data_IF_265264199226
#
_entry.id   IF_265264199226
#
_cell.length_a   1.000
_cell.length_b   1.000
_cell.length_c   1.000
_cell.angle_alpha   90.00
_cell.angle_beta   90.00
_cell.angle_gamma   90.00
#
_symmetry.space_group_name_H-M   'P 1'
#
loop_
_entity.id
_entity.type
_entity.pdbx_description
1 polymer ?
#
# COMPACT_ATOMS: atom_id res chain seq x y z
N UNK A 1 -18.40 16.06 22.32
CA UNK A 1 -18.48 13.58 22.57
C UNK A 1 -19.25 13.26 21.58
N UNK A 2 -19.98 13.83 21.30
CA UNK A 2 -20.97 13.36 19.88
C UNK A 2 -20.07 13.47 18.41
N UNK A 3 -19.54 14.71 18.29
CA UNK A 3 -18.25 15.07 17.14
C UNK A 3 -16.77 14.22 17.15
N UNK A 4 -16.82 13.82 18.36
CA UNK A 4 -16.00 12.73 18.43
C UNK A 4 -15.87 11.38 18.72
N UNK A 5 -17.34 10.65 19.01
CA UNK A 5 -17.89 9.51 18.46
C UNK A 5 -18.46 9.31 16.83
N UNK A 6 -18.73 10.71 16.18
CA UNK A 6 -18.80 10.52 14.86
C UNK A 6 -17.59 10.31 14.16
N UNK A 7 -16.16 10.92 14.85
CA UNK A 7 -14.71 10.77 14.19
C UNK A 7 -14.65 9.33 14.04
N UNK A 8 -15.00 8.60 15.64
CA UNK A 8 -14.48 7.24 15.44
C UNK A 8 -15.04 6.18 14.69
N UNK A 9 -16.22 6.59 14.89
CA UNK A 9 -17.22 5.69 13.60
C UNK A 9 -17.03 5.58 12.86
N UNK A 10 -16.72 7.25 12.09
CA UNK A 10 -16.25 6.98 10.64
C UNK A 10 -14.96 6.62 10.41
N UNK A 11 -14.22 6.96 11.65
CA UNK A 11 -12.60 6.37 11.18
C UNK A 11 -12.38 4.63 11.02
N UNK A 12 -13.30 4.23 11.53
CA UNK A 12 -13.00 2.70 11.57
C UNK A 12 -13.37 2.68 10.43
N UNK A 13 -14.84 2.82 9.90
CA UNK A 13 -15.41 3.06 8.73
C UNK A 13 -14.62 2.93 7.43
N UNK A 14 -13.92 4.54 7.35
CA UNK A 14 -12.89 4.56 6.45
C UNK A 14 -11.83 3.93 6.49
N UNK A 15 -11.10 2.75 7.66
CA UNK A 15 -10.29 2.08 7.49
C UNK A 15 -10.61 0.29 6.89
N UNK A 16 -11.55 -0.15 6.99
CA UNK A 16 -12.16 -1.04 6.85
C UNK A 16 -12.50 -0.97 5.07
N UNK A 17 -12.97 0.26 4.99
CA UNK A 17 -13.49 0.44 3.20
C UNK A 17 -11.97 0.01 2.38
N UNK A 18 -10.99 0.93 3.15
CA UNK A 18 -9.74 1.34 2.56
C UNK A 18 -8.89 -0.02 2.57
N UNK A 19 -8.99 -0.86 3.53
CA UNK A 19 -8.30 -2.38 3.22
C UNK A 19 -9.28 -3.30 1.63
N UNK A 20 -10.57 -3.33 1.79
CA UNK A 20 -11.21 -3.18 0.25
C UNK A 20 -11.26 -2.70 -0.76
N UNK A 21 -10.80 -1.60 -0.88
CA UNK A 21 -9.93 -0.75 -1.94
C UNK A 21 -8.93 -1.18 -1.93
N UNK A 22 -8.23 -1.29 -1.33
CA UNK A 22 -6.51 -1.64 -1.59
C UNK A 22 -6.46 -3.09 -2.18
N UNK A 23 -7.11 -4.24 -1.41
CA UNK A 23 -7.09 -5.30 -1.68
C UNK A 23 -7.90 -5.37 -3.48
N UNK A 24 -8.83 -4.85 -3.69
CA UNK A 24 -9.67 -4.36 -5.04
C UNK A 24 -8.76 -3.88 -5.65
N UNK A 25 -7.58 -2.81 -5.31
CA UNK A 25 -6.97 -2.56 -6.52
C UNK A 25 -5.68 -2.81 -6.76
N UNK A 26 -5.30 -3.77 -5.70
CA UNK A 26 -4.30 -4.83 -6.52
C UNK A 26 -5.00 -6.47 -7.36
N UNK A 27 -6.19 -6.63 -6.94
CA UNK A 27 -6.60 -7.66 -7.68
C UNK A 27 -6.92 -7.48 -8.71
N UNK A 28 -7.49 -6.08 -9.33
CA UNK A 28 -7.95 -5.37 -10.44
C UNK A 28 -6.81 -4.98 -11.48
N UNK A 29 -5.70 -4.78 -11.48
CA UNK A 29 -4.06 -4.27 -11.62
C UNK A 29 -3.73 -6.09 -11.79
N UNK A 30 -3.93 -6.68 -11.11
CA UNK A 30 -3.32 -8.13 -11.47
C UNK A 30 -4.50 -8.90 -12.60
N UNK A 31 -5.41 -8.22 -12.98
CA UNK A 31 -6.29 -8.45 -13.58
C UNK A 31 -6.05 -8.10 -15.06
N UNK A 32 -5.82 -6.50 -14.53
CA UNK A 32 -5.05 -5.67 -15.96
C UNK A 32 -4.15 -6.45 -16.93
N UNK A 33 -3.75 -6.76 -15.61
CA UNK A 33 -1.62 -7.05 -16.49
C UNK A 33 -1.95 -8.45 -16.73
N UNK A 34 -3.12 -9.51 -17.00
CA UNK A 34 -3.84 -10.43 -17.17
C UNK A 34 -4.37 -10.31 -18.62
N UNK A 35 -4.97 -9.18 -18.37
CA UNK A 35 -5.70 -8.77 -19.48
C UNK A 35 -5.16 -8.56 -20.63
N UNK A 36 -3.84 -7.95 -20.20
CA UNK A 36 -2.63 -7.51 -20.77
C UNK A 36 -2.36 -8.32 -22.18
N UNK A 37 -1.48 -9.34 -21.11
CA UNK A 37 -0.90 -10.37 -21.39
C UNK A 37 -1.40 -11.65 -22.62
N UNK A 38 -3.20 -11.37 -22.46
CA UNK A 38 -3.95 -12.07 -23.36
C UNK A 38 -4.35 -11.04 -24.61
N UNK A 39 -4.51 -9.72 -24.52
CA UNK A 39 -4.98 -9.40 -25.52
C UNK A 39 -3.79 -8.20 -25.62
N UNK A 40 -2.84 -8.61 -27.36
CA UNK A 40 -1.86 -8.26 -27.50
C UNK A 40 -2.41 -6.87 -28.32
N UNK A 41 -3.62 -6.38 -27.69
CA UNK A 41 -3.98 -5.20 -28.50
C UNK A 41 -3.29 -3.54 -27.53
N UNK A 42 -2.42 -3.08 -28.47
CA UNK A 42 -1.72 -1.64 -27.95
C UNK A 42 -2.59 -0.93 -27.40
N UNK A 43 -4.18 -0.81 -27.58
CA UNK A 43 -5.02 0.23 -26.52
C UNK A 43 -5.21 -0.23 -25.37
N UNK A 44 -4.95 -1.53 -25.04
CA UNK A 44 -5.17 -2.18 -23.29
C UNK A 44 -4.25 -0.81 -22.53
N UNK A 45 -3.16 -0.99 -22.84
CA UNK A 45 -1.78 -0.42 -21.99
C UNK A 45 -2.44 1.44 -21.85
N UNK A 46 -3.18 2.08 -22.53
CA UNK A 46 -3.71 3.34 -22.46
C UNK A 46 -4.95 3.54 -21.65
N UNK A 47 -6.06 2.59 -21.60
CA UNK A 47 -7.01 2.56 -20.94
C UNK A 47 -7.08 2.07 -19.55
N UNK A 48 -6.05 1.10 -19.35
CA UNK A 48 -5.59 0.98 -18.02
C UNK A 48 -4.69 1.68 -17.17
N UNK A 49 -3.62 2.71 -17.55
CA UNK A 49 -3.03 3.44 -17.48
C UNK A 49 -3.49 4.33 -16.38
N UNK A 50 -4.62 4.86 -16.23
CA UNK A 50 -5.42 5.66 -15.20
C UNK A 50 -5.64 5.11 -13.98
N UNK A 51 -6.01 3.11 -14.24
CA UNK A 51 -6.44 2.70 -12.78
C UNK A 51 -4.81 2.26 -12.68
N UNK A 52 -3.87 1.90 -13.12
CA UNK A 52 -2.44 1.86 -12.52
C UNK A 52 -1.96 3.42 -11.98
N UNK A 53 -2.33 4.35 -12.05
CA UNK A 53 -2.07 5.39 -11.29
C UNK A 53 -3.24 5.60 -9.90
N UNK A 54 -4.19 5.20 -9.83
CA UNK A 54 -5.24 5.49 -8.72
C UNK A 54 -4.71 4.72 -7.73
N UNK A 55 -4.02 3.14 -8.72
CA UNK A 55 -3.36 2.40 -7.32
C UNK A 55 -1.82 2.48 -7.11
N UNK A 56 -1.15 3.00 -7.65
CA UNK A 56 0.34 3.74 -7.13
C UNK A 56 -0.65 4.76 -6.29
N UNK A 57 -1.54 5.52 -6.04
CA UNK A 57 -1.70 6.77 -4.84
C UNK A 57 -2.41 5.86 -3.85
N UNK A 58 -2.93 5.14 -4.15
CA UNK A 58 -3.78 4.11 -3.17
C UNK A 58 -2.67 3.64 -1.94
N UNK A 59 -1.53 2.96 -2.75
CA UNK A 59 -0.22 2.64 -2.28
C UNK A 59 0.47 3.33 -1.31
N UNK A 60 0.83 4.62 -1.36
CA UNK A 60 1.37 5.81 -0.70
C UNK A 60 0.40 6.51 0.26
N UNK A 61 -1.25 6.35 0.11
CA UNK A 61 -1.59 6.73 1.08
C UNK A 61 -2.16 5.63 2.09
N UNK A 62 -2.28 4.80 1.68
CA UNK A 62 -2.11 3.49 3.09
C UNK A 62 -1.26 3.25 4.13
N UNK A 63 0.22 3.69 4.72
CA UNK A 63 1.32 3.44 5.65
C UNK A 63 0.84 5.21 6.26
N UNK A 64 0.74 5.93 5.53
CA UNK A 64 -0.11 7.44 5.97
C UNK A 64 -0.94 7.18 7.29
N UNK A 65 -2.43 6.48 6.27
CA UNK A 65 -3.39 6.40 7.01
C UNK A 65 -3.14 5.65 8.12
N UNK A 66 -2.57 4.59 8.23
CA UNK A 66 -1.75 3.68 9.11
C UNK A 66 -0.96 4.11 10.15
N UNK A 67 -0.36 4.92 10.15
CA UNK A 67 0.90 6.01 11.34
C UNK A 67 -0.53 6.40 11.40
N UNK A 68 -1.35 7.58 11.12
CA UNK A 68 -2.03 8.26 11.53
C UNK A 68 -3.40 8.16 12.37
N UNK A 69 -3.45 6.85 12.29
CA UNK A 69 -4.53 5.85 13.58
C UNK A 69 -3.47 5.35 14.83
N UNK A 70 -2.56 5.11 14.53
CA UNK A 70 -1.35 4.60 15.29
C UNK A 70 -1.05 5.52 16.39
N UNK A 71 -1.08 7.34 16.10
CA UNK A 71 -1.09 8.47 16.50
C UNK A 71 -2.18 8.69 16.94
N UNK A 72 -3.69 8.62 16.57
CA UNK A 72 -4.59 9.02 17.38
C UNK A 72 -5.38 7.82 18.28
N UNK A 73 -4.14 6.85 18.15
CA UNK A 73 -5.03 5.72 19.37
C UNK A 73 -4.60 5.78 20.38
N UNK A 74 -3.17 6.45 20.78
CA UNK A 74 -2.33 6.94 21.99
C UNK A 74 -2.24 5.63 22.49
N UNK A 75 -1.48 4.88 21.82
CA UNK A 75 -0.70 4.18 22.56
C UNK A 75 0.70 4.18 23.62
N UNK A 76 0.76 5.25 24.10
CA UNK A 76 1.93 6.03 24.79
C UNK A 76 0.98 6.77 25.94
N UNK A 77 0.53 5.86 27.07
CA UNK A 77 0.81 5.33 27.76
C UNK A 77 -0.35 4.85 28.65
N UNK A 78 0.22 3.57 29.60
CA UNK A 78 0.26 4.14 31.19
C UNK A 78 1.14 3.24 32.08
N UNK A 79 1.92 4.29 32.65
CA UNK A 79 2.76 2.91 33.79
C UNK A 79 1.61 2.88 35.00
N UNK A 80 1.71 1.46 35.57
CA UNK A 80 1.30 1.67 37.40
C UNK A 80 0.95 2.06 38.07
N UNK A 81 1.46 3.56 37.90
CA UNK A 81 1.30 4.94 39.06
C UNK A 81 0.69 5.87 38.39
N UNK A 82 -0.18 5.60 36.90
CA UNK A 82 -0.84 6.91 36.58
C UNK A 82 -0.27 8.00 36.17
N UNK A 83 0.76 7.97 35.54
CA UNK A 83 1.67 9.50 35.38
C UNK A 83 2.24 8.80 34.40
N UNK A 84 2.01 9.91 33.48
CA UNK A 84 2.97 10.10 31.64
C UNK A 84 4.38 9.81 31.57
N UNK A 85 4.73 8.40 32.02
CA UNK A 85 6.00 8.21 31.37
C UNK A 85 6.17 8.58 29.74
N UNK A 86 6.72 9.48 29.36
CA UNK A 86 7.26 10.36 28.25
C UNK A 86 8.60 9.93 28.19
N UNK A 87 8.89 8.41 28.15
CA UNK A 87 9.85 7.09 28.42
C UNK A 87 10.47 7.28 26.78
N UNK A 88 11.20 8.19 26.39
CA UNK A 88 12.69 7.67 25.79
C UNK A 88 11.97 7.54 23.95
N UNK A 89 11.89 8.51 22.98
CA UNK A 89 12.01 8.45 21.62
C UNK A 89 10.84 8.84 21.07
N UNK A 90 10.46 9.99 21.01
CA UNK A 90 9.43 10.95 19.70
C UNK A 90 10.20 9.96 18.55
N UNK A 91 9.52 8.83 18.05
CA UNK A 91 9.44 8.53 16.84
C UNK A 91 8.13 9.27 16.22
N UNK A 92 9.12 10.64 15.70
CA UNK A 92 7.96 11.72 14.94
C UNK A 92 7.12 10.90 13.97
N UNK A 93 6.24 11.49 13.59
CA UNK A 93 5.43 11.31 12.19
C UNK A 93 6.63 11.71 11.02
N UNK A 94 7.30 12.64 11.29
CA UNK A 94 8.17 12.72 10.01
C UNK A 94 9.06 11.86 10.03
N UNK A 95 9.62 11.25 10.99
CA UNK A 95 10.49 9.64 10.92
C UNK A 95 10.11 8.75 10.45
N UNK A 96 8.47 8.73 10.70
CA UNK A 96 7.96 7.22 10.25
C UNK A 96 7.49 7.48 8.59
N UNK A 97 7.28 8.94 8.44
CA UNK A 97 7.61 9.36 6.96
C UNK A 97 8.30 9.04 6.20
N UNK A 98 9.35 9.75 6.76
CA UNK A 98 10.74 9.69 6.02
C UNK A 98 10.86 8.38 5.66
N UNK A 99 11.01 7.62 6.40
CA UNK A 99 11.29 6.18 6.26
C UNK A 99 10.24 5.12 5.30
N UNK A 100 9.23 5.63 5.40
CA UNK A 100 8.45 4.64 4.39
C UNK A 100 8.75 5.36 2.64
N UNK A 101 9.27 6.64 2.83
CA UNK A 101 9.36 7.62 1.93
C UNK A 101 11.05 6.94 1.36
N UNK A 102 11.39 6.31 2.03
CA UNK A 102 12.80 6.16 1.65
C UNK A 102 13.04 4.66 1.38
N UNK A 103 11.93 3.89 1.72
CA UNK A 103 11.82 2.57 1.72
C UNK A 103 11.27 2.08 0.15
N UNK A 104 10.44 3.19 -0.46
CA UNK A 104 9.20 3.37 -1.25
C UNK A 104 10.24 4.02 -2.62
N UNK A 105 11.42 4.87 -2.49
CA UNK A 105 13.06 4.96 -3.17
C UNK A 105 13.57 3.68 -3.52
N UNK A 106 13.73 3.49 -2.64
CA UNK A 106 14.88 2.17 -3.06
C UNK A 106 13.58 0.56 -3.66
N UNK A 107 12.58 0.47 -3.02
CA UNK A 107 11.66 -0.47 -4.32
C UNK A 107 11.70 -0.03 -5.30
N UNK A 108 11.33 1.22 -5.95
CA UNK A 108 11.64 2.01 -6.80
C UNK A 108 12.78 1.46 -8.07
N UNK A 109 14.04 1.71 -7.26
CA UNK A 109 15.05 1.25 -7.81
C UNK A 109 15.59 -0.11 -7.93
N UNK A 110 15.27 -0.70 -7.22
CA UNK A 110 15.40 -2.30 -7.24
C UNK A 110 14.17 -2.38 -8.61
N UNK A 111 13.36 -2.33 -8.96
CA UNK A 111 12.03 -2.31 -9.60
C UNK A 111 13.08 -1.95 -11.00
N UNK A 112 12.88 -0.98 -11.01
CA UNK A 112 13.43 -0.09 -12.56
C UNK A 112 15.22 -1.36 -12.77
N UNK A 113 15.70 -1.72 -11.94
CA UNK A 113 17.04 -2.75 -12.25
C UNK A 113 16.41 -4.08 -12.66
N UNK A 114 15.40 -4.54 -12.19
CA UNK A 114 14.89 -5.68 -12.39
C UNK A 114 14.32 -5.73 -13.80
N UNK A 115 13.06 -4.66 -13.75
CA UNK A 115 12.54 -4.56 -14.96
C UNK A 115 13.15 -4.14 -16.16
N UNK A 116 14.60 -3.39 -16.21
CA UNK A 116 15.66 -3.18 -17.37
C UNK A 116 16.29 -4.79 -17.62
N UNK A 117 16.37 -5.52 -16.59
CA UNK A 117 17.43 -6.80 -17.16
C UNK A 117 16.45 -7.67 -17.55
N UNK A 118 15.16 -7.65 -17.16
CA UNK A 118 13.83 -8.69 -17.65
C UNK A 118 13.98 -8.56 -18.68
N UNK A 119 13.99 -7.42 -19.24
CA UNK A 119 13.57 -6.49 -21.12
C UNK A 119 14.47 -6.73 -21.81
N UNK A 120 15.38 -6.58 -21.36
CA UNK A 120 16.94 -6.87 -22.01
C UNK A 120 17.61 -8.64 -22.20
N UNK A 121 16.80 -9.59 -21.51
CA UNK A 121 17.11 -10.70 -21.57
C UNK A 121 16.21 -11.78 -22.67
N UNK A 122 14.64 -11.11 -22.05
CA UNK A 122 13.32 -11.78 -22.81
C UNK A 122 12.88 -11.18 -24.37
N UNK A 123 13.43 -9.86 -24.55
CA UNK A 123 13.09 -9.47 -25.77
C UNK A 123 11.58 -8.65 -26.05
N UNK A 124 10.57 -9.08 -24.99
CA UNK A 124 9.67 -9.03 -24.84
C UNK A 124 8.80 -8.65 -23.64
N UNK A 125 7.77 -7.73 -24.45
CA UNK A 125 6.86 -6.99 -22.83
C UNK A 125 6.33 -8.20 -22.56
N UNK A 126 5.80 -9.39 -22.80
CA UNK A 126 5.51 -9.89 -22.18
C UNK A 126 5.82 -10.73 -21.27
N UNK A 127 6.94 -10.36 -20.79
CA UNK A 127 7.85 -10.84 -19.65
C UNK A 127 7.49 -10.12 -18.25
N UNK A 128 7.18 -8.60 -19.06
CA UNK A 128 7.41 -7.40 -18.03
C UNK A 128 5.73 -7.59 -16.88
N UNK A 129 5.15 -8.20 -17.92
CA UNK A 129 3.67 -8.09 -17.72
C UNK A 129 3.29 -9.33 -16.34
N UNK A 130 4.31 -10.64 -16.92
CA UNK A 130 4.07 -11.88 -16.03
C UNK A 130 4.45 -11.51 -14.74
N UNK A 131 5.80 -10.68 -14.81
CA UNK A 131 6.50 -10.60 -13.58
C UNK A 131 5.96 -9.23 -12.80
N UNK A 132 5.24 -8.37 -13.49
CA UNK A 132 4.36 -7.54 -12.81
C UNK A 132 3.26 -8.24 -11.78
N UNK A 133 2.44 -9.45 -12.82
CA UNK A 133 1.45 -10.03 -12.05
C UNK A 133 2.11 -10.65 -10.97
N UNK A 134 2.95 -11.46 -11.49
CA UNK A 134 3.34 -12.46 -9.65
C UNK A 134 3.49 -10.99 -8.50
N UNK A 135 4.19 -10.07 -8.85
CA UNK A 135 4.58 -9.22 -7.39
C UNK A 135 3.50 -8.91 -7.62
N UNK A 136 2.22 -8.35 -8.25
CA UNK A 136 1.04 -7.92 -7.46
C UNK A 136 0.15 -9.13 -6.79
N UNK A 137 0.36 -10.39 -7.30
CA UNK A 137 -0.35 -11.46 -6.38
C UNK A 137 0.10 -11.81 -5.37
N UNK A 138 1.12 -11.55 -5.20
CA UNK A 138 2.19 -11.54 -3.95
C UNK A 138 1.63 -10.83 -3.05
N UNK A 139 1.96 -9.18 -3.53
CA UNK A 139 1.59 -8.28 -2.52
C UNK A 139 -0.49 -8.49 -2.92
N UNK A 140 -0.80 -8.80 -3.36
CA UNK A 140 -2.48 -8.90 -2.70
C UNK A 140 -2.80 -10.39 -1.87
N UNK A 141 -2.14 -10.91 -1.73
CA UNK A 141 -2.16 -12.35 -0.90
C UNK A 141 -1.00 -11.88 0.55
N UNK A 142 0.09 -11.24 0.48
CA UNK A 142 0.37 -9.99 1.99
C UNK A 142 -0.35 -9.34 2.14
N UNK A 143 -0.83 -8.21 1.38
CA UNK A 143 -2.35 -7.30 1.86
C UNK A 143 -3.40 -8.43 2.87
N UNK A 144 -3.80 -9.50 2.19
CA UNK A 144 -4.63 -10.32 3.29
C UNK A 144 -4.35 -10.38 4.10
N UNK A 145 -3.23 -11.03 4.41
CA UNK A 145 -2.42 -11.91 5.51
C UNK A 145 -2.24 -10.08 6.28
N UNK A 146 -1.62 -9.17 6.09
CA UNK A 146 -0.65 -8.46 7.20
C UNK A 146 -1.72 -7.40 7.75
N UNK A 147 -2.75 -7.49 6.66
CA UNK A 147 -4.27 -6.40 7.44
C UNK A 147 -4.69 -7.47 7.58
N UNK A 148 -5.00 -8.12 8.52
CA UNK A 148 -5.28 -9.06 9.29
C UNK A 148 -5.55 -8.45 10.80
N UNK A 149 -5.02 -7.49 10.79
CA UNK A 149 -4.98 -7.26 12.39
C UNK A 149 -6.39 -6.73 12.62
N UNK A 150 -7.53 -7.46 12.43
CA UNK A 150 -9.18 -6.83 13.00
C UNK A 150 -9.53 -8.07 13.64
N UNK A 151 -8.43 -8.38 14.73
CA UNK A 151 -8.61 -9.04 16.26
C UNK A 151 -7.65 -8.68 17.31
#
# INVERSE_FOLDING_TARGET
MLECLLKACSSNVYICRAKKVYVGGLLFYCCGMMLMAMTRAKASVIIFSWAAGVMYSTLFTMPYLLIAHYHAMGTFELDADGSAKLGSGVRGLGTDVAIVSSMVFLAQFILSICMGTIVSVSGTTTAVVSTASFLSLCGALSATQIMYLDL
#
